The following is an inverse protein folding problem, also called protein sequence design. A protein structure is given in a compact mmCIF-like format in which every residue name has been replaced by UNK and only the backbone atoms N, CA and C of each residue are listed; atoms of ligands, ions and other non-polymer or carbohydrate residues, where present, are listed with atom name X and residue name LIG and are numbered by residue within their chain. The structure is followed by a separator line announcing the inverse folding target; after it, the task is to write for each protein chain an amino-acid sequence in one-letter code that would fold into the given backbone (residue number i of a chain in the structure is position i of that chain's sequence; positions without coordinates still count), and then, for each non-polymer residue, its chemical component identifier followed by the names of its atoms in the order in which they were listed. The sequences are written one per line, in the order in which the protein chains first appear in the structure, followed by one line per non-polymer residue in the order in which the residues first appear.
data_IF_165535969412
#
_entry.id   IF_165535969412
#
_cell.length_a   1.000
_cell.length_b   1.000
_cell.length_c   1.000
_cell.angle_alpha   90.00
_cell.angle_beta   90.00
_cell.angle_gamma   90.00
#
_symmetry.space_group_name_H-M   'P 1'
#
loop_
_entity.id
_entity.type
_entity.pdbx_description
1 polymer ?
#
# COMPACT_ATOMS: atom_id res chain seq x y z
N UNK A 1 -4.70 17.17 -0.37
CA UNK A 1 -5.19 16.06 0.39
C UNK A 1 -4.43 15.22 1.14
N UNK A 2 -4.11 14.68 2.24
CA UNK A 2 -3.19 13.19 2.42
C UNK A 2 -4.10 12.63 2.72
N UNK A 3 -3.59 11.67 2.64
CA UNK A 3 -4.43 10.03 2.59
C UNK A 3 -4.65 9.41 3.99
N UNK A 4 -5.38 9.23 4.26
CA UNK A 4 -5.01 8.57 5.81
C UNK A 4 -4.05 7.15 6.13
N UNK A 5 -4.13 6.84 6.49
CA UNK A 5 -3.49 5.57 6.90
C UNK A 5 -4.27 4.50 6.43
N UNK A 6 -4.97 4.60 7.49
CA UNK A 6 -6.43 3.58 6.84
C UNK A 6 -7.07 3.67 5.84
N UNK A 7 -6.97 3.98 4.94
CA UNK A 7 -7.32 4.75 3.50
C UNK A 7 -6.39 4.31 2.71
N UNK A 8 -5.03 4.22 2.63
CA UNK A 8 -3.83 3.05 2.00
C UNK A 8 -4.02 2.26 2.56
N UNK A 9 -4.16 1.48 3.58
CA UNK A 9 -4.14 0.32 3.57
C UNK A 9 -5.67 -0.37 3.09
N UNK A 10 -6.64 0.23 2.55
CA UNK A 10 -7.75 -0.57 2.12
C UNK A 10 -7.60 -0.31 0.42
N UNK A 11 -6.58 0.69 -0.09
CA UNK A 11 -6.26 0.67 -1.37
C UNK A 11 -5.36 -0.28 -1.91
N UNK A 12 -4.12 -0.90 -1.08
CA UNK A 12 -3.63 -2.00 -0.91
C UNK A 12 -4.61 -3.34 -1.31
N UNK A 13 -5.74 -3.19 0.00
CA UNK A 13 -6.09 -4.52 -0.31
C UNK A 13 -6.95 -4.54 -1.44
N UNK A 14 -7.72 -3.45 -1.83
CA UNK A 14 -8.40 -3.34 -2.92
C UNK A 14 -7.53 -4.18 -4.35
N UNK A 15 -6.63 -3.28 -4.10
CA UNK A 15 -5.30 -3.30 -5.19
C UNK A 15 -5.19 -4.77 -5.61
N UNK A 16 -5.06 -5.52 -4.18
CA UNK A 16 -4.72 -7.70 -4.54
C UNK A 16 -6.40 -8.15 -4.30
N UNK A 17 -7.03 -7.37 -4.48
CA UNK A 17 -8.47 -7.84 -4.78
C UNK A 17 -8.60 -8.90 -3.89
N UNK A 18 -8.22 -8.46 -2.78
CA UNK A 18 -7.98 -9.40 -1.45
C UNK A 18 -9.76 -8.41 -0.05
N UNK A 19 -9.89 -10.03 0.70
CA UNK A 19 -10.58 -9.30 1.68
C UNK A 19 -10.10 -9.10 2.83
N UNK A 20 -10.03 -8.24 3.65
CA UNK A 20 -9.56 -8.04 4.76
C UNK A 20 -9.30 -9.26 5.89
N UNK A 21 -10.28 -10.01 5.86
CA UNK A 21 -10.52 -11.25 6.55
C UNK A 21 -8.91 -11.84 5.96
N UNK A 22 -8.94 -12.47 4.32
CA UNK A 22 -7.84 -13.31 3.87
C UNK A 22 -6.54 -12.29 4.01
N UNK A 23 -6.55 -10.81 4.40
CA UNK A 23 -5.28 -9.89 4.55
C UNK A 23 -4.96 -9.87 5.83
N UNK A 24 -5.54 -10.37 6.83
CA UNK A 24 -5.28 -10.58 8.63
C UNK A 24 -5.17 -12.02 8.42
N UNK A 25 -5.61 -12.80 7.65
CA UNK A 25 -5.12 -14.42 7.77
C UNK A 25 -3.41 -14.59 7.11
N UNK A 26 -2.91 -13.92 6.38
CA UNK A 26 -2.16 -13.75 5.47
C UNK A 26 -1.05 -13.53 6.04
N UNK A 27 -1.43 -12.14 6.88
CA UNK A 27 -0.34 -11.52 7.49
C UNK A 27 0.17 -12.00 9.03
N UNK A 28 -0.71 -13.15 9.53
CA UNK A 28 -1.12 -13.57 11.07
C UNK A 28 -1.34 -13.08 11.84
N UNK A 29 -2.70 -11.70 11.60
CA UNK A 29 -3.26 -10.50 12.49
C UNK A 29 -4.97 -10.70 12.53
N UNK A 30 -5.23 -10.91 13.96
CA UNK A 30 -7.08 -10.84 13.72
C UNK A 30 -7.52 -10.11 12.78
N UNK A 31 -8.27 -10.77 12.33
CA UNK A 31 -9.42 -9.83 11.57
C UNK A 31 -9.78 -8.74 12.07
N UNK A 32 -10.28 -8.54 13.49
CA UNK A 32 -10.73 -7.30 14.21
C UNK A 32 -9.84 -6.55 14.42
N UNK A 33 -8.59 -6.82 14.41
CA UNK A 33 -7.13 -5.80 14.93
C UNK A 33 -6.88 -5.32 13.25
N UNK A 34 -7.08 -6.24 12.16
CA UNK A 34 -6.55 -6.06 10.79
C UNK A 34 -8.02 -4.82 10.22
N UNK A 35 -8.78 -5.14 10.86
CA UNK A 35 -10.35 -4.07 10.33
C UNK A 35 -10.14 -3.03 11.25
N UNK A 36 -9.95 -3.04 12.25
CA UNK A 36 -9.79 -1.73 12.68
C UNK A 36 -8.82 -0.99 12.41
N UNK A 37 -7.30 -1.57 11.87
CA UNK A 37 -6.86 -0.38 11.03
C UNK A 37 -7.44 0.09 9.89
N UNK A 38 -7.90 -0.74 8.84
CA UNK A 38 -8.85 0.08 7.69
C UNK A 38 -9.79 0.83 7.89
N UNK A 39 -10.76 0.55 9.34
CA UNK A 39 -11.67 1.95 9.36
C UNK A 39 -11.37 2.79 10.02
N UNK A 40 -9.90 2.81 10.68
CA UNK A 40 -8.95 3.95 11.36
C UNK A 40 -9.69 4.26 13.00
N UNK A 41 -10.47 3.08 13.52
CA UNK A 41 -10.49 2.82 14.42
C UNK A 41 -9.08 2.58 15.48
N UNK A 42 -8.35 2.47 14.83
CA UNK A 42 -6.80 2.20 15.58
C UNK A 42 -5.54 2.46 14.50
N UNK A 43 -4.79 3.34 14.74
CA UNK A 43 -3.52 2.96 14.39
C UNK A 43 -2.51 2.05 13.93
N UNK A 44 -1.75 1.38 12.83
CA UNK A 44 -1.37 0.25 12.42
C UNK A 44 -0.03 0.61 13.50
N UNK A 45 0.57 -0.36 14.51
CA UNK A 45 1.49 -0.51 14.91
C UNK A 45 3.04 -0.94 14.33
N UNK A 46 3.72 -0.49 14.59
CA UNK A 46 5.40 -0.96 14.11
C UNK A 46 5.19 -2.08 13.84
N UNK A 47 5.31 -2.98 14.71
CA UNK A 47 4.79 -4.39 14.61
C UNK A 47 4.10 -5.37 13.50
N UNK A 48 2.49 -4.53 13.67
CA UNK A 48 1.40 -4.91 12.67
C UNK A 48 2.15 -4.49 11.15
N UNK A 49 2.58 -3.55 10.81
CA UNK A 49 3.72 -2.91 9.68
C UNK A 49 4.28 -3.94 9.09
N UNK A 50 4.98 -4.64 10.10
CA UNK A 50 6.51 -5.25 10.01
C UNK A 50 5.82 -6.40 9.36
N UNK A 51 4.83 -6.96 10.34
CA UNK A 51 3.94 -8.55 9.49
C UNK A 51 3.69 -8.54 8.50
N UNK A 52 2.99 -7.18 7.90
CA UNK A 52 2.44 -6.83 6.75
C UNK A 52 3.12 -6.71 5.43
N UNK A 53 4.15 -5.99 5.58
CA UNK A 53 5.31 -5.64 4.53
C UNK A 53 6.14 -6.72 4.67
N UNK A 54 6.71 -7.77 5.67
CA UNK A 54 7.19 -8.83 5.38
C UNK A 54 6.52 -9.71 4.65
N UNK A 55 5.46 -9.51 4.15
CA UNK A 55 4.39 -10.40 3.52
C UNK A 55 4.82 -10.14 2.12
N UNK A 56 5.31 -10.84 0.81
CA UNK A 56 5.66 -10.30 -0.61
C UNK A 56 4.88 -9.96 -1.27
N UNK A 57 4.03 -10.01 -1.29
CA UNK A 57 2.83 -9.44 -1.82
C UNK A 57 2.57 -8.14 -1.42
N UNK A 58 2.71 -7.73 -0.29
CA UNK A 58 2.13 -6.03 0.60
C UNK A 58 3.75 -5.47 0.39
N UNK A 59 4.96 -6.14 0.40
CA UNK A 59 6.51 -5.48 0.40
C UNK A 59 6.42 -4.41 -0.46
N UNK A 60 5.83 -4.65 -1.68
CA UNK A 60 6.04 -3.55 -2.72
C UNK A 60 5.12 -1.63 -2.78
N UNK A 61 4.52 -2.17 -1.51
CA UNK A 61 3.62 -0.99 -1.21
C UNK A 61 4.04 -0.23 -0.17
N UNK A 62 5.20 -0.64 0.30
CA UNK A 62 6.05 -0.44 1.66
C UNK A 62 6.31 1.30 1.30
N UNK A 63 7.00 1.81 0.36
CA UNK A 63 7.87 3.36 0.38
C UNK A 63 6.65 4.12 0.06
N UNK A 64 5.39 3.93 -0.81
CA UNK A 64 4.63 4.51 -0.95
C UNK A 64 3.57 4.37 0.12
N UNK A 65 3.70 3.65 1.07
CA UNK A 65 2.45 3.72 2.41
C UNK A 65 3.07 4.71 3.04
N UNK A 66 4.65 4.63 3.58
CA UNK A 66 5.67 4.95 4.45
C UNK A 66 5.98 6.64 4.22
N UNK A 67 6.34 6.57 3.04
CA UNK A 67 6.67 7.99 2.42
C UNK A 67 6.05 8.66 1.11
N UNK A 68 5.29 7.89 0.71
CA UNK A 68 4.60 8.59 -0.55
C UNK A 68 5.74 8.56 -1.82
N UNK A 69 6.27 7.64 -2.13
CA UNK A 69 7.32 7.07 -3.09
C UNK A 69 6.55 6.07 -3.63
N UNK A 70 6.83 6.09 -5.10
CA UNK A 70 6.78 4.82 -5.68
C UNK A 70 8.43 5.41 -6.73
N UNK A 71 8.84 3.54 -6.92
CA UNK A 71 9.90 3.35 -7.87
C UNK A 71 9.26 2.14 -8.34
N UNK A 72 9.06 2.18 -9.35
CA UNK A 72 8.78 1.62 -10.50
C UNK A 72 9.99 0.94 -10.67
N UNK A 73 11.65 1.31 -10.83
CA UNK A 73 12.33 0.21 -11.39
C UNK A 73 12.85 -0.71 -10.05
N UNK A 74 12.43 -0.63 -8.92
CA UNK A 74 12.76 -1.81 -8.03
C UNK A 74 11.10 -2.58 -7.50
N UNK A 75 10.22 -2.28 -8.04
CA UNK A 75 8.80 -3.00 -8.48
C UNK A 75 8.42 -2.13 -6.68
N UNK A 76 8.70 -1.27 -6.36
CA UNK A 76 7.72 -0.26 -5.25
C UNK A 76 6.71 0.26 -6.09
N UNK A 77 5.12 0.10 -6.01
CA UNK A 77 4.28 0.54 -6.99
C UNK A 77 3.46 1.10 -6.01
N UNK A 78 2.74 2.41 -6.46
CA UNK A 78 1.27 2.45 -5.44
C UNK A 78 0.32 1.35 -5.81
N UNK A 79 -0.74 1.11 -5.07
CA UNK A 79 -1.91 0.80 -5.55
C UNK A 79 -2.61 0.97 -6.98
N UNK A 80 -3.30 0.09 -7.46
CA UNK A 80 -3.34 0.74 -8.86
C UNK A 80 -4.85 1.56 -8.34
N UNK A 81 -5.34 1.46 -7.57
CA UNK A 81 -6.43 2.89 -6.95
C UNK A 81 -6.22 3.52 -6.13
N UNK A 82 -5.05 3.71 -5.90
CA UNK A 82 -4.24 4.93 -5.30
C UNK A 82 -3.97 6.04 -6.39
N UNK A 83 -3.76 6.18 -7.78
CA UNK A 83 -4.47 6.43 -9.09
C UNK A 83 -5.32 7.64 -8.90
N UNK A 84 -6.40 7.73 -8.14
CA UNK A 84 -7.26 8.31 -8.35
C UNK A 84 -6.99 9.91 -7.88
N UNK A 85 -5.82 9.88 -7.27
CA UNK A 85 -6.09 11.47 -6.66
C UNK A 85 -4.17 11.66 -6.80
N UNK A 86 -3.14 11.71 -8.06
CA UNK A 86 -2.44 12.28 -8.12
C UNK A 86 -2.05 12.75 -9.28
N UNK A 87 -2.85 13.46 -9.72
CA UNK A 87 -2.66 15.05 -10.23
C UNK A 87 -0.90 15.32 -9.51
N UNK A 88 -0.32 15.22 -10.41
CA UNK A 88 1.34 15.82 -10.30
C UNK A 88 2.05 15.22 -9.35
N UNK A 89 3.10 15.19 -10.19
CA UNK A 89 4.76 14.76 -9.98
C UNK A 89 4.91 13.57 -9.75
N UNK A 90 5.27 12.31 -10.61
CA UNK A 90 6.49 12.35 -11.93
C UNK A 90 6.22 11.57 -12.77
N UNK A 91 6.13 12.30 -13.47
CA UNK A 91 6.03 11.32 -15.10
C UNK A 91 7.59 11.62 -15.88
N UNK A 92 8.46 11.06 -14.97
CA UNK A 92 9.74 10.89 -15.31
C UNK A 92 9.87 10.05 -16.56
N UNK A 93 9.65 9.93 -17.89
CA UNK A 93 9.73 10.28 -19.42
C UNK A 93 11.12 9.68 -19.10
N UNK A 94 11.08 7.83 -19.62
CA UNK A 94 11.93 7.23 -20.07
C UNK A 94 11.67 7.30 -21.86
N UNK A 95 12.11 8.03 -22.37
CA UNK A 95 12.07 7.93 -23.99
C UNK A 95 13.44 7.27 -24.49
N UNK A 96 13.59 5.91 -24.01
CA UNK A 96 14.73 5.28 -24.87
C UNK A 96 14.82 5.39 -26.53
N UNK A 97 15.00 6.70 -27.19
CA UNK A 97 15.02 6.95 -28.54
C UNK A 97 16.74 6.17 -28.80
N UNK A 98 16.92 5.19 -28.72
CA UNK A 98 18.01 4.44 -29.81
C UNK A 98 17.86 5.23 -31.37
N UNK A 99 18.81 5.65 -32.10
CA UNK A 99 19.00 5.42 -33.19
C UNK A 99 19.67 7.11 -33.44
#
# INVERSE_FOLDING_TARGET
MSISQSEKLKLIRDSERLKSKEVADLIGLNYSTYHGYEVGKAKMSMEAGMLFFKHPRFRKYRDWFMFDETNPATGQIAPALSLSELDGTTSTQFDLKNG
#
